data_IF_686377159641
#
_entry.id   IF_686377159641
#
_cell.length_a   1.000
_cell.length_b   1.000
_cell.length_c   1.000
_cell.angle_alpha   90.00
_cell.angle_beta   90.00
_cell.angle_gamma   90.00
#
_symmetry.space_group_name_H-M   'P 1'
#
loop_
_entity.id
_entity.type
_entity.pdbx_description
1 polymer ?
#
# COMPACT_ATOMS: atom_id res chain seq x y z
N UNK A 1 -10.49 -0.76 9.86
CA UNK A 1 -10.26 -0.41 7.69
C UNK A 1 -8.83 0.48 8.48
N UNK A 2 -7.84 0.06 7.77
CA UNK A 2 -6.41 0.46 7.12
C UNK A 2 -5.93 1.30 5.89
N UNK A 3 -5.38 2.34 5.98
CA UNK A 3 -5.51 3.50 4.64
C UNK A 3 -4.26 3.44 4.59
N UNK A 4 -3.69 3.23 3.39
CA UNK A 4 -2.31 3.41 2.81
C UNK A 4 -2.25 4.57 1.65
N UNK A 5 -1.49 5.60 1.56
CA UNK A 5 -0.86 6.18 0.30
C UNK A 5 0.17 4.82 -0.49
N UNK A 6 0.01 4.69 -1.50
CA UNK A 6 1.63 4.50 -2.65
C UNK A 6 2.23 5.24 -2.31
N UNK A 7 3.73 5.33 -2.16
CA UNK A 7 4.61 5.44 -1.89
C UNK A 7 4.95 5.89 -3.26
N UNK A 8 5.56 7.00 -3.90
CA UNK A 8 6.74 7.38 -5.01
C UNK A 8 7.86 6.29 -5.13
N UNK A 9 7.60 5.52 -6.60
CA UNK A 9 8.34 4.31 -7.44
C UNK A 9 7.99 3.12 -7.29
N UNK A 10 6.70 3.15 -6.69
CA UNK A 10 5.75 1.93 -6.30
C UNK A 10 4.41 1.98 -6.80
N UNK A 11 4.18 0.64 -6.79
CA UNK A 11 2.79 0.41 -7.44
C UNK A 11 1.87 -0.55 -6.44
N UNK A 12 0.48 -0.75 -5.76
CA UNK A 12 0.16 -1.51 -5.30
C UNK A 12 -0.72 -2.62 -6.16
N UNK A 13 -1.30 -3.59 -5.88
CA UNK A 13 -2.56 -4.33 -6.21
C UNK A 13 -3.43 -4.68 -5.43
N UNK A 14 -4.43 -4.32 -4.90
CA UNK A 14 -5.49 -4.79 -4.51
C UNK A 14 -6.59 -5.11 -4.86
N UNK A 15 -7.28 -6.45 -4.25
CA UNK A 15 -8.60 -6.89 -5.27
C UNK A 15 -8.37 -7.15 -6.42
N UNK A 16 -7.06 -7.35 -7.33
CA UNK A 16 -6.76 -7.09 -8.75
C UNK A 16 -6.74 -5.54 -9.18
N UNK A 17 -6.99 -4.52 -8.81
CA UNK A 17 -6.94 -3.53 -8.95
C UNK A 17 -5.41 -3.08 -8.57
N UNK A 18 -5.16 -2.43 -9.64
CA UNK A 18 -3.27 -1.25 -10.15
C UNK A 18 -3.96 0.05 -9.03
N UNK A 19 -2.79 0.46 -8.45
CA UNK A 19 -2.91 1.45 -7.71
C UNK A 19 -1.10 2.47 -7.81
N UNK A 20 -1.29 3.36 -8.53
CA UNK A 20 -0.19 4.53 -8.63
C UNK A 20 0.10 5.32 -7.44
N UNK A 21 1.35 5.93 -7.66
CA UNK A 21 2.10 6.51 -6.51
C UNK A 21 0.99 7.41 -6.50
N UNK A 22 0.74 8.05 -4.62
CA UNK A 22 -0.25 9.21 -4.28
C UNK A 22 -1.36 8.59 -4.35
N UNK A 23 -1.62 7.65 -4.43
CA UNK A 23 -3.17 7.30 -4.39
C UNK A 23 -3.07 6.17 -3.19
N UNK A 24 -4.39 6.34 -2.83
CA UNK A 24 -4.80 5.96 -1.66
C UNK A 24 -5.63 4.78 -1.71
N UNK A 25 -5.46 3.69 -0.96
CA UNK A 25 -5.58 1.98 -0.43
C UNK A 25 -6.13 2.11 0.67
N UNK A 26 -7.46 1.23 0.78
CA UNK A 26 -8.18 1.42 1.62
C UNK A 26 -8.54 -0.46 1.84
N UNK A 27 -7.73 -0.71 2.87
CA UNK A 27 -7.89 -2.28 3.23
C UNK A 27 -8.62 -2.40 4.08
N UNK A 28 -9.73 -3.78 4.19
CA UNK A 28 -11.02 -4.18 5.33
C UNK A 28 -10.35 -5.77 5.62
N UNK A 29 -10.88 -5.97 6.75
CA UNK A 29 -10.62 -7.05 7.42
C UNK A 29 -10.51 -8.20 6.81
N UNK A 30 -9.86 -8.80 6.33
CA UNK A 30 -9.98 -10.79 5.73
C UNK A 30 -8.94 -10.66 4.23
N UNK A 31 -8.86 -8.68 4.26
CA UNK A 31 -8.16 -8.56 3.12
C UNK A 31 -6.46 -8.76 2.59
N UNK A 32 -5.67 -8.73 1.48
CA UNK A 32 -4.26 -8.03 1.29
C UNK A 32 -4.18 -7.49 -0.04
N UNK A 33 -2.81 -6.65 0.25
CA UNK A 33 -2.54 -6.20 -0.89
C UNK A 33 -1.01 -6.29 -0.99
N UNK A 34 -0.68 -6.39 -2.74
CA UNK A 34 0.91 -6.29 -3.18
C UNK A 34 1.21 -5.07 -3.45
N UNK A 35 2.67 -5.23 -3.31
CA UNK A 35 3.26 -3.91 -3.16
C UNK A 35 4.39 -4.35 -4.28
N UNK A 36 5.01 -3.48 -5.35
CA UNK A 36 5.82 -3.62 -6.73
C UNK A 36 6.68 -2.25 -6.75
N UNK A 37 7.66 -2.76 -7.00
CA UNK A 37 9.11 -1.91 -7.34
C UNK A 37 8.00 -0.92 -8.80
N UNK A 38 7.97 0.07 -8.79
CA UNK A 38 7.87 0.96 -10.31
C UNK A 38 8.48 2.40 -10.29
N UNK A 39 9.51 1.62 -11.06
CA UNK A 39 10.97 3.08 -11.37
C UNK A 39 10.70 3.39 -12.40
N UNK A 40 10.52 4.82 -12.74
CA UNK A 40 10.15 5.83 -13.46
C UNK A 40 8.59 5.30 -14.59
N UNK A 41 7.30 4.73 -13.64
CA UNK A 41 6.36 4.17 -14.00
C UNK A 41 6.24 2.95 -14.81
N UNK A 42 7.05 2.02 -14.88
CA UNK A 42 7.47 0.70 -15.62
C UNK A 42 7.27 -0.53 -13.85
N UNK A 43 6.34 -1.29 -13.96
CA UNK A 43 5.97 -2.06 -12.85
C UNK A 43 7.32 -3.59 -12.89
N UNK A 44 7.72 -3.27 -12.39
CA UNK A 44 9.04 -4.21 -11.80
C UNK A 44 8.39 -5.56 -11.34
N UNK A 45 9.09 -5.60 -10.21
CA UNK A 45 9.01 -7.49 -9.30
C UNK A 45 7.96 -6.99 -8.68
N UNK A 46 7.20 -7.66 -7.53
CA UNK A 46 6.57 -7.72 -6.43
C UNK A 46 7.74 -7.35 -5.46
N UNK A 47 7.46 -6.88 -4.27
CA UNK A 47 8.33 -6.54 -2.89
C UNK A 47 8.15 -6.84 -2.16
N UNK A 48 6.31 -7.39 -2.00
CA UNK A 48 5.86 -7.83 -1.09
C UNK A 48 4.39 -8.09 -0.99
N UNK A 49 3.88 -8.76 -0.56
CA UNK A 49 2.72 -9.21 -0.10
C UNK A 49 1.84 -9.54 1.48
N UNK A 50 0.81 -8.61 1.50
CA UNK A 50 0.96 -8.54 2.95
C UNK A 50 -0.78 -8.42 3.41
N UNK A 51 -1.23 -9.52 4.33
CA UNK A 51 -2.29 -9.50 4.99
C UNK A 51 -2.91 -8.21 5.69
N UNK A 52 -3.94 -7.55 5.49
CA UNK A 52 -4.17 -6.70 7.05
C UNK A 52 -3.72 -7.42 8.70
N UNK A 53 -3.80 -7.99 8.77
CA UNK A 53 -2.94 -8.63 10.17
C UNK A 53 -1.57 -8.42 9.91
N UNK A 54 -1.16 -8.54 9.07
CA UNK A 54 0.54 -7.76 9.03
C UNK A 54 0.81 -6.53 8.75
N UNK A 55 -0.68 -5.41 8.08
CA UNK A 55 -0.38 -4.40 7.79
C UNK A 55 -0.28 -3.25 9.51
N UNK A 56 0.88 -2.82 9.55
CA UNK A 56 0.84 -1.30 10.91
C UNK A 56 0.18 -0.40 10.37
N UNK A 57 -0.64 0.72 10.50
CA UNK A 57 -0.69 1.99 10.07
C UNK A 57 0.05 2.77 10.28
N UNK A 58 0.68 2.70 11.61
CA UNK A 58 1.63 3.55 12.49
C UNK A 58 2.93 3.21 11.30
N UNK A 59 3.07 2.20 11.04
CA UNK A 59 4.59 1.75 10.66
C UNK A 59 4.70 1.05 9.67
N UNK A 60 4.01 1.21 8.20
CA UNK A 60 3.70 0.69 7.01
C UNK A 60 5.43 0.14 6.08
N UNK A 61 4.61 -0.72 5.79
CA UNK A 61 5.79 -1.49 4.84
C UNK A 61 6.43 -0.19 4.00
N UNK A 62 8.31 -0.65 3.19
CA UNK A 62 8.13 -0.42 1.80
C UNK A 62 7.24 -0.19 1.09
N UNK A 63 7.10 0.74 0.35
CA UNK A 63 6.08 1.22 -0.96
C UNK A 63 4.66 1.61 -0.64
N UNK A 64 4.47 1.87 1.06
CA UNK A 64 3.17 1.97 1.22
C UNK A 64 3.65 3.24 2.38
N UNK A 65 2.69 4.36 2.72
CA UNK A 65 2.97 5.27 3.62
C UNK A 65 1.84 5.61 4.74
N UNK A 66 1.67 6.01 5.17
CA UNK A 66 0.51 6.31 6.27
C UNK A 66 -0.40 7.62 6.26
N UNK A 67 -1.20 7.08 6.10
CA UNK A 67 -2.07 8.21 6.11
C UNK A 67 -2.25 8.81 6.80
N UNK A 68 -1.94 9.68 7.22
CA UNK A 68 -1.48 10.42 8.61
C UNK A 68 -3.10 12.02 9.05
N UNK A 69 -3.85 11.72 7.93
CA UNK A 69 -4.69 12.47 8.55
C UNK A 69 -6.01 12.46 9.43
N UNK A 70 -5.71 10.63 9.92
CA UNK A 70 -6.08 10.72 10.93
C UNK A 70 -5.68 10.03 12.20
N UNK A 71 -3.98 10.00 12.39
CA UNK A 71 -3.31 10.27 13.27
C UNK A 71 -3.17 10.65 14.63
N UNK A 72 -4.99 11.44 14.78
CA UNK A 72 -4.75 12.14 15.95
C UNK A 72 -6.01 11.44 17.20
N UNK A 73 -5.66 10.69 17.65
CA UNK A 73 -6.31 10.85 18.98
C UNK A 73 -5.29 10.98 19.94
#
# INVERSE_FOLDING_TARGET
>A
MKTFYVEAGHEARHRGVWYGPGILVILEDGEGVEVFAAANGRRGACIGSYTYMQLDATSPPRGLRANLMHAAA
#
